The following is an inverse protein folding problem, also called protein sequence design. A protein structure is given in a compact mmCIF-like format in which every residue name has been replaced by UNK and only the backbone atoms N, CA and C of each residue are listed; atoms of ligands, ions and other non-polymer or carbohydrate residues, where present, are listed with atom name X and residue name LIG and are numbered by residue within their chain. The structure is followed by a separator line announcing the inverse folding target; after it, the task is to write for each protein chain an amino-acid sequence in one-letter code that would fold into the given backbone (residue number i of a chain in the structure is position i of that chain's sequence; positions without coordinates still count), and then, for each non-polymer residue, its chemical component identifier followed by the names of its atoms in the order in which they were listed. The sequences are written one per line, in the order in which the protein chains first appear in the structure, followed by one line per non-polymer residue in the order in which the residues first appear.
data_IF_814440075077
#
_entry.id   IF_814440075077
#
_cell.length_a   1.000
_cell.length_b   1.000
_cell.length_c   1.000
_cell.angle_alpha   90.00
_cell.angle_beta   90.00
_cell.angle_gamma   90.00
#
_symmetry.space_group_name_H-M   'P 1'
#
loop_
_entity.id
_entity.type
_entity.pdbx_description
1 polymer ?
#
# COMPACT_ATOMS: atom_id res chain seq x y z
N UNK A 1 -16.21 5.15 -27.03
CA UNK A 1 -15.20 3.76 -26.58
C UNK A 1 -15.78 3.68 -25.41
N UNK A 2 -16.55 2.56 -24.92
CA UNK A 2 -16.52 2.17 -23.56
C UNK A 2 -15.39 2.47 -22.44
N UNK A 3 -15.72 2.81 -21.25
CA UNK A 3 -14.56 2.96 -20.15
C UNK A 3 -14.80 1.61 -19.80
N UNK A 4 -13.58 1.35 -19.56
CA UNK A 4 -13.37 -0.29 -18.85
C UNK A 4 -13.84 0.04 -17.46
N UNK A 5 -14.62 -0.94 -16.90
CA UNK A 5 -15.03 -0.69 -15.50
C UNK A 5 -13.86 -1.09 -14.86
N UNK A 6 -13.35 -0.06 -14.16
CA UNK A 6 -12.14 -0.48 -12.88
C UNK A 6 -13.02 -1.71 -12.50
N UNK A 7 -12.61 -2.71 -12.14
CA UNK A 7 -13.25 -4.37 -11.00
C UNK A 7 -13.27 -3.24 -9.75
N UNK A 8 -14.53 -3.20 -9.65
CA UNK A 8 -15.31 -2.74 -7.89
C UNK A 8 -14.52 -3.26 -7.06
N UNK A 9 -13.65 -3.69 -7.00
CA UNK A 9 -12.69 -4.24 -5.83
C UNK A 9 -11.68 -2.89 -5.70
N UNK A 10 -10.91 -2.38 -6.65
CA UNK A 10 -9.94 -1.77 -6.74
C UNK A 10 -10.21 -0.35 -5.97
N UNK A 11 -11.54 0.24 -6.60
CA UNK A 11 -12.48 1.43 -5.84
C UNK A 11 -12.60 0.86 -4.18
N UNK A 12 -13.14 -0.22 -4.11
CA UNK A 12 -13.01 -0.48 -2.75
C UNK A 12 -12.30 -0.71 -1.76
N UNK A 13 -11.02 -1.16 -2.05
CA UNK A 13 -9.99 -0.95 -1.40
C UNK A 13 -9.29 0.10 -1.11
N UNK A 14 -9.56 1.38 -1.99
CA UNK A 14 -9.28 2.81 -1.95
C UNK A 14 -10.08 3.45 -1.17
N UNK A 15 -11.30 3.34 -0.99
CA UNK A 15 -12.49 3.32 0.23
C UNK A 15 -12.31 3.13 1.52
N UNK A 16 -11.98 2.03 1.60
CA UNK A 16 -11.62 1.02 2.91
C UNK A 16 -10.60 2.07 3.76
N UNK A 17 -9.31 2.09 2.91
CA UNK A 17 -8.44 2.61 3.22
C UNK A 17 -8.63 4.26 3.40
N UNK A 18 -9.58 4.81 3.24
CA UNK A 18 -9.87 6.56 2.89
C UNK A 18 -9.06 7.38 2.07
N UNK A 19 -8.38 6.68 1.16
CA UNK A 19 -7.76 7.52 0.10
C UNK A 19 -8.47 8.09 -0.96
N UNK A 20 -9.95 7.69 -1.24
CA UNK A 20 -10.70 7.76 -2.51
C UNK A 20 -9.94 9.29 -2.81
N UNK A 21 -10.78 10.11 -1.96
CA UNK A 21 -10.62 11.60 -2.16
C UNK A 21 -9.24 12.54 -2.64
N UNK A 22 -8.29 12.12 -1.46
CA UNK A 22 -6.94 12.21 -1.66
C UNK A 22 -6.39 11.80 -3.09
N UNK A 23 -6.55 10.53 -4.32
CA UNK A 23 -6.55 9.87 -4.90
C UNK A 23 -7.04 10.57 -6.42
N UNK A 24 -8.50 11.06 -5.89
CA UNK A 24 -9.45 12.01 -7.13
C UNK A 24 -8.93 13.44 -7.38
N UNK A 25 -8.09 14.09 -6.17
CA UNK A 25 -7.35 15.63 -6.17
C UNK A 25 -5.81 15.27 -6.26
N UNK A 26 -5.55 14.51 -6.35
CA UNK A 26 -3.93 14.17 -7.34
C UNK A 26 -4.19 14.12 -8.83
N UNK A 27 -5.21 13.00 -9.14
CA UNK A 27 -5.71 13.25 -10.37
C UNK A 27 -6.34 14.41 -11.27
N UNK A 28 -7.11 15.25 -10.27
CA UNK A 28 -7.52 15.96 -10.72
C UNK A 28 -6.17 17.28 -11.05
N UNK A 29 -5.56 17.57 -9.75
CA UNK A 29 -4.31 18.33 -9.76
C UNK A 29 -3.11 17.48 -10.86
N UNK A 30 -3.35 16.63 -11.56
CA UNK A 30 -2.38 16.01 -12.50
C UNK A 30 -2.91 16.46 -13.97
N UNK A 31 -4.32 16.38 -14.26
CA UNK A 31 -5.17 17.17 -15.37
C UNK A 31 -4.93 18.34 -15.55
N UNK A 32 -4.36 19.13 -14.41
CA UNK A 32 -4.29 20.89 -14.37
C UNK A 32 -2.89 21.07 -14.47
N UNK A 33 -2.05 20.11 -14.57
CA UNK A 33 -0.35 20.11 -15.12
C UNK A 33 0.65 20.51 -13.82
N UNK A 34 0.06 20.45 -12.79
CA UNK A 34 0.41 20.82 -11.26
C UNK A 34 1.55 20.14 -10.80
N UNK A 35 2.58 20.98 -10.64
CA UNK A 35 3.47 20.30 -10.42
C UNK A 35 3.64 19.95 -8.30
N UNK A 36 3.74 18.63 -8.15
CA UNK A 36 3.56 18.34 -6.82
C UNK A 36 5.03 17.83 -6.02
N UNK A 37 4.49 18.66 -5.24
CA UNK A 37 6.16 19.49 -4.15
C UNK A 37 6.30 18.21 -2.95
N UNK A 38 4.89 17.57 -2.23
CA UNK A 38 4.98 17.34 -1.18
C UNK A 38 4.90 15.17 -1.12
N UNK A 39 4.99 15.01 -2.53
CA UNK A 39 4.13 13.42 -2.29
C UNK A 39 4.64 12.73 -1.31
N UNK A 40 5.93 12.78 -1.07
CA UNK A 40 6.74 12.01 0.32
C UNK A 40 5.54 11.75 1.35
N UNK A 41 5.02 12.67 1.86
CA UNK A 41 4.30 12.34 3.20
C UNK A 41 2.57 11.93 2.25
N UNK A 42 2.12 11.72 1.63
CA UNK A 42 1.14 10.94 1.19
C UNK A 42 1.65 9.24 0.62
N UNK A 43 3.40 9.18 -0.08
CA UNK A 43 3.83 7.83 -0.34
C UNK A 43 3.77 7.37 1.34
N UNK A 44 4.45 7.94 2.32
CA UNK A 44 4.70 6.98 3.68
C UNK A 44 3.71 7.23 4.16
N UNK A 45 2.17 7.36 4.19
CA UNK A 45 1.07 6.87 5.10
C UNK A 45 0.73 6.38 5.25
N UNK A 46 0.60 5.63 6.04
CA UNK A 46 0.26 4.32 6.83
C UNK A 46 -0.60 3.34 6.30
N UNK A 47 -1.70 4.07 5.74
CA UNK A 47 -3.07 3.68 4.88
C UNK A 47 -2.82 3.81 3.23
N UNK A 48 -1.67 4.21 2.96
CA UNK A 48 -1.08 4.55 1.15
C UNK A 48 -0.19 3.05 1.56
N UNK A 49 0.55 2.61 2.65
CA UNK A 49 1.64 1.42 2.76
C UNK A 49 0.77 0.47 2.88
N UNK A 50 -0.42 0.09 3.47
CA UNK A 50 -1.27 -1.03 3.61
C UNK A 50 -1.99 -1.31 2.45
N UNK A 51 -2.62 -0.31 1.64
CA UNK A 51 -3.49 -0.45 0.35
C UNK A 51 -1.99 -1.01 -0.39
N UNK A 52 -1.02 -0.45 -0.73
CA UNK A 52 0.28 -1.09 -1.37
C UNK A 52 1.04 -2.50 -0.95
N UNK A 53 0.83 -2.40 -0.26
CA UNK A 53 0.87 -4.01 0.40
C UNK A 53 -0.34 -5.40 0.04
N UNK A 54 -1.27 -5.03 0.16
CA UNK A 54 -2.56 -5.30 -0.48
C UNK A 54 -2.57 -5.52 -1.63
N UNK A 55 -2.17 -4.95 -2.42
CA UNK A 55 -2.57 -4.85 -3.99
C UNK A 55 -1.21 -6.24 -4.06
N UNK A 56 -0.08 -5.65 -3.82
CA UNK A 56 1.57 -6.22 -4.40
C UNK A 56 1.11 -8.08 -3.58
N UNK A 57 0.47 -8.37 -2.50
CA UNK A 57 0.65 -9.46 -2.21
C UNK A 57 -0.54 -9.90 -3.24
N UNK A 58 -1.66 -9.75 -3.97
CA UNK A 58 -2.73 -10.05 -4.95
C UNK A 58 -2.28 -9.85 -6.42
N UNK A 59 -0.86 -9.23 -6.36
CA UNK A 59 -0.44 -8.97 -7.63
C UNK A 59 0.44 -10.72 -8.25
N UNK A 60 0.23 -11.28 -9.85
CA UNK A 60 0.91 -12.14 -10.30
C UNK A 60 2.33 -12.20 -9.43
N UNK A 61 2.97 -11.48 -9.22
CA UNK A 61 4.35 -11.28 -8.69
C UNK A 61 4.67 -11.72 -7.30
N UNK A 62 3.34 -11.71 -6.57
CA UNK A 62 3.37 -12.02 -5.31
C UNK A 62 4.06 -13.24 -4.84
N UNK A 63 4.45 -14.30 -6.04
CA UNK A 63 5.11 -15.38 -5.43
C UNK A 63 6.43 -15.18 -6.12
N UNK A 64 7.10 -14.39 -6.67
CA UNK A 64 8.16 -14.44 -7.66
C UNK A 64 9.27 -13.29 -6.65
N UNK A 65 10.11 -14.17 -6.28
CA UNK A 65 11.24 -14.02 -5.18
C UNK A 65 12.06 -12.93 -5.58
N UNK A 66 12.24 -12.10 -5.13
CA UNK A 66 13.29 -10.95 -5.20
C UNK A 66 14.80 -11.50 -5.32
N UNK A 67 15.75 -10.57 -5.82
CA UNK A 67 17.59 -11.01 -5.72
C UNK A 67 17.21 -11.38 -4.44
N UNK A 68 16.70 -10.69 -3.32
CA UNK A 68 17.50 -11.50 -2.06
C UNK A 68 16.54 -12.92 -1.35
N UNK A 69 15.75 -13.55 -2.69
CA UNK A 69 14.85 -14.65 -2.23
C UNK A 69 14.28 -14.51 -1.81
N UNK A 70 13.24 -13.21 -0.81
CA UNK A 70 12.31 -13.02 -0.77
C UNK A 70 10.74 -12.41 -1.10
N UNK A 71 9.64 -13.29 -0.83
CA UNK A 71 8.18 -13.00 -1.74
C UNK A 71 7.78 -11.73 -0.45
N UNK A 72 6.29 -11.26 -1.50
CA UNK A 72 5.97 -10.75 -0.77
C UNK A 72 5.12 -10.97 0.86
N UNK A 73 5.54 -12.12 0.74
CA UNK A 73 4.74 -13.21 2.40
C UNK A 73 5.60 -12.95 3.24
N UNK A 74 6.95 -12.93 3.04
CA UNK A 74 8.15 -12.50 4.41
C UNK A 74 8.58 -11.22 4.80
N UNK A 75 7.71 -10.65 3.93
CA UNK A 75 7.65 -8.90 4.38
C UNK A 75 6.18 -8.71 6.03
N UNK A 76 5.38 -9.81 6.08
CA UNK A 76 4.42 -10.27 7.16
C UNK A 76 4.97 -10.76 8.01
N UNK A 77 5.97 -11.48 7.79
CA UNK A 77 6.90 -11.76 9.35
C UNK A 77 7.21 -11.34 10.03
N UNK A 78 8.14 -10.63 9.09
CA UNK A 78 9.23 -9.48 9.80
C UNK A 78 8.39 -8.41 10.26
N UNK A 79 7.05 -7.99 10.28
CA UNK A 79 6.30 -7.45 11.13
C UNK A 79 5.98 -7.93 12.13
N UNK A 80 4.98 -9.15 12.24
CA UNK A 80 5.09 -10.04 13.11
C UNK A 80 5.88 -10.37 14.13
N UNK A 81 7.23 -10.41 13.69
CA UNK A 81 8.21 -10.85 14.36
C UNK A 81 8.63 -9.62 15.62
N UNK A 82 8.67 -8.66 14.54
CA UNK A 82 8.89 -7.37 15.23
C UNK A 82 8.01 -6.80 16.53
N UNK A 83 6.59 -7.42 16.05
CA UNK A 83 5.51 -7.25 16.90
C UNK A 83 5.64 -8.02 18.61
N UNK A 84 6.17 -9.30 17.78
CA UNK A 84 6.18 -10.27 19.16
C UNK A 84 7.87 -9.79 19.95
N UNK A 85 8.93 -9.72 19.72
CA UNK A 85 9.75 -9.36 19.85
C UNK A 85 9.63 -8.40 21.08
N UNK A 86 8.87 -7.36 20.61
CA UNK A 86 8.45 -6.03 21.70
C UNK A 86 7.79 -6.62 22.52
N UNK A 87 6.48 -7.06 22.21
CA UNK A 87 5.68 -7.74 23.37
C UNK A 87 6.85 -8.73 24.54
N UNK A 88 7.46 -9.31 23.90
CA UNK A 88 8.61 -10.42 24.75
C UNK A 88 9.59 -9.33 25.44
N UNK A 89 9.93 -8.34 24.89
CA UNK A 89 11.16 -7.54 25.53
C UNK A 89 10.06 -6.98 26.84
N UNK A 90 8.87 -6.21 26.22
CA UNK A 90 8.09 -5.40 27.74
C UNK A 90 7.80 -6.73 28.38
N UNK A 91 7.36 -7.86 28.73
CA UNK A 91 7.27 -8.57 29.57
C UNK A 91 8.60 -9.30 30.22
N UNK A 92 9.88 -8.63 30.26
CA UNK A 92 11.07 -9.26 30.44
C UNK A 92 11.96 -7.79 31.40
N UNK A 93 11.16 -6.72 31.18
CA UNK A 93 11.83 -5.72 31.96
C UNK A 93 10.41 -5.37 32.46
#
# INVERSE_FOLDING_TARGET
MPKKVLKRQTLRNIEYYGLQEIFDELYQKSLENRKFRNLMELILMEENIKLAYRNMKKNDGSTTPGVDGKTIEHLVLFGKLNAAVSIRLKRVF
#
